data_IF_726715640231
#
_entry.id   IF_726715640231
#
_cell.length_a   1.000
_cell.length_b   1.000
_cell.length_c   1.000
_cell.angle_alpha   90.00
_cell.angle_beta   90.00
_cell.angle_gamma   90.00
#
_symmetry.space_group_name_H-M   'P 1'
#
loop_
_entity.id
_entity.type
_entity.pdbx_description
1 polymer ?
#
# COMPACT_ATOMS: atom_id res chain seq x y z
N UNK A 1 6.13 8.41 7.17
CA UNK A 1 7.32 8.00 7.27
C UNK A 1 7.68 6.29 6.78
N UNK A 2 8.78 6.29 5.42
CA UNK A 2 9.05 5.29 4.79
C UNK A 2 10.57 4.95 5.45
N UNK A 3 10.57 3.53 6.00
CA UNK A 3 12.00 2.91 6.61
C UNK A 3 12.43 2.31 5.22
N UNK A 4 13.60 3.35 5.14
CA UNK A 4 14.64 2.74 4.02
C UNK A 4 15.56 1.34 4.42
N UNK A 5 15.32 0.93 5.54
CA UNK A 5 15.47 -0.71 5.62
C UNK A 5 13.89 -2.00 5.56
N UNK A 6 13.61 -1.37 5.13
CA UNK A 6 12.35 -2.09 4.32
C UNK A 6 11.86 -2.14 3.08
N UNK A 7 12.51 -1.85 2.30
CA UNK A 7 11.89 -2.24 0.67
C UNK A 7 12.23 -3.86 0.30
N UNK A 8 10.75 -4.06 0.11
CA UNK A 8 10.65 -5.58 0.22
C UNK A 8 10.66 -6.17 -1.09
N UNK A 9 10.15 -5.36 -1.98
CA UNK A 9 10.14 -5.96 -3.26
C UNK A 9 10.10 -7.36 -3.77
N UNK A 10 9.17 -7.57 -2.63
CA UNK A 10 8.27 -9.01 -2.97
C UNK A 10 8.77 -9.95 -1.69
N UNK A 11 9.84 -9.53 -0.55
CA UNK A 11 10.27 -10.16 0.18
C UNK A 11 8.81 -10.46 1.56
N UNK A 12 9.22 -11.38 2.06
CA UNK A 12 8.67 -11.72 3.22
C UNK A 12 9.27 -11.98 4.77
N UNK A 13 9.78 -10.89 5.32
CA UNK A 13 10.83 -10.62 6.01
C UNK A 13 10.28 -12.07 7.41
N UNK A 14 11.18 -12.77 7.94
CA UNK A 14 11.45 -13.89 9.05
C UNK A 14 12.60 -13.73 9.96
N UNK A 15 12.71 -14.21 11.38
CA UNK A 15 13.41 -14.70 11.61
C UNK A 15 13.96 -12.93 12.56
N UNK A 16 15.28 -13.17 12.36
CA UNK A 16 16.07 -11.91 12.42
C UNK A 16 15.59 -10.63 12.22
N UNK A 17 15.69 -10.33 10.59
CA UNK A 17 14.92 -9.57 9.79
C UNK A 17 13.95 -9.23 10.37
N UNK A 18 12.70 -10.00 10.59
CA UNK A 18 11.41 -9.78 10.96
C UNK A 18 11.58 -8.76 12.60
N UNK A 19 12.01 -9.35 13.03
CA UNK A 19 12.25 -8.93 14.79
C UNK A 19 13.27 -7.44 14.64
N UNK A 20 14.10 -7.17 13.96
CA UNK A 20 14.79 -5.88 13.44
C UNK A 20 13.50 -4.99 12.81
N UNK A 21 12.98 -5.33 11.81
CA UNK A 21 12.03 -4.59 11.09
C UNK A 21 11.01 -3.96 12.11
N UNK A 22 10.12 -4.83 13.34
CA UNK A 22 9.47 -4.82 14.19
C UNK A 22 10.10 -3.31 15.26
N UNK A 23 11.35 -3.66 15.56
CA UNK A 23 12.15 -2.80 16.45
C UNK A 23 11.87 -1.34 16.13
N UNK A 24 12.22 -1.29 14.26
CA UNK A 24 12.15 -0.04 14.40
C UNK A 24 10.54 0.23 13.58
N UNK A 25 10.09 -0.70 13.91
CA UNK A 25 8.42 0.46 13.83
C UNK A 25 8.06 1.01 15.09
N UNK A 26 8.71 0.00 16.21
CA UNK A 26 8.58 0.86 17.32
C UNK A 26 9.37 1.27 17.80
N UNK A 27 10.44 1.87 17.59
CA UNK A 27 11.27 3.08 17.56
C UNK A 27 10.34 4.59 16.77
N UNK A 28 10.57 4.15 15.36
CA UNK A 28 9.14 5.15 14.82
C UNK A 28 8.17 5.32 15.70
N UNK A 29 7.18 4.66 16.00
CA UNK A 29 6.10 5.29 16.49
C UNK A 29 6.45 5.44 18.07
N UNK A 30 7.31 5.27 18.83
CA UNK A 30 7.65 6.28 20.24
C UNK A 30 7.92 7.49 20.04
N UNK A 31 9.08 7.67 18.13
CA UNK A 31 9.39 8.56 18.41
C UNK A 31 8.06 9.89 17.58
N UNK A 32 7.03 9.67 16.79
CA UNK A 32 6.52 9.73 15.95
C UNK A 32 5.04 10.00 16.27
N UNK A 33 4.93 8.64 16.91
CA UNK A 33 3.57 8.24 17.21
C UNK A 33 2.56 9.36 17.73
N UNK A 34 2.70 10.20 18.77
CA UNK A 34 2.27 11.60 19.27
C UNK A 34 1.58 12.26 18.16
N UNK A 35 2.34 12.46 16.93
CA UNK A 35 1.95 13.44 15.91
C UNK A 35 0.77 13.39 15.90
N UNK A 36 -0.76 14.07 15.55
CA UNK A 36 -1.80 13.28 14.84
C UNK A 36 -2.32 13.42 13.42
N UNK A 37 -0.77 14.02 12.99
CA UNK A 37 -0.46 13.73 11.01
C UNK A 37 0.42 12.41 11.18
N UNK A 38 0.60 11.43 12.06
CA UNK A 38 1.43 10.64 11.54
C UNK A 38 0.70 9.19 10.98
N UNK A 39 1.29 9.05 10.27
CA UNK A 39 0.73 7.08 9.58
C UNK A 39 2.20 6.99 9.23
N UNK A 40 1.43 5.87 9.54
CA UNK A 40 2.62 4.37 9.69
C UNK A 40 2.32 3.49 8.65
N UNK A 41 3.45 3.25 7.43
CA UNK A 41 3.40 2.76 6.78
C UNK A 41 4.04 1.24 7.48
N UNK A 42 3.23 -0.30 7.25
CA UNK A 42 3.95 -1.15 8.35
C UNK A 42 5.08 -1.69 7.55
N UNK A 43 5.24 -1.80 6.04
CA UNK A 43 6.00 -2.15 5.03
C UNK A 43 5.70 -2.26 3.45
N UNK A 44 6.89 -1.93 2.51
CA UNK A 44 6.83 -1.60 1.50
C UNK A 44 6.99 -2.86 0.42
N UNK A 45 5.90 -3.18 -0.52
CA UNK A 45 5.56 -4.19 -1.17
C UNK A 45 6.22 -5.49 -0.66
N UNK A 46 5.31 -6.04 0.56
CA UNK A 46 5.47 -7.46 1.54
C UNK A 46 5.29 -8.42 -0.13
N UNK A 47 5.91 -9.49 0.17
CA UNK A 47 5.29 -10.68 -0.72
C UNK A 47 4.94 -10.39 -1.95
N UNK A 48 5.35 -11.69 -2.52
CA UNK A 48 5.08 -12.13 -4.05
C UNK A 48 3.35 -12.62 -4.38
N UNK A 49 2.79 -13.38 -3.12
CA UNK A 49 1.89 -13.63 -3.25
C UNK A 49 0.78 -13.61 -2.01
N UNK A 50 -0.20 -14.30 -1.68
CA UNK A 50 -0.98 -13.98 -0.62
C UNK A 50 -0.98 -15.31 -0.27
N UNK A 51 0.39 -15.12 0.80
CA UNK A 51 0.30 -16.29 1.33
C UNK A 51 0.28 -16.71 3.18
N UNK A 52 0.14 -17.30 3.80
CA UNK A 52 0.44 -17.36 5.06
C UNK A 52 1.22 -16.46 6.06
N UNK A 53 2.20 -16.76 5.42
CA UNK A 53 3.56 -15.85 6.24
C UNK A 53 3.67 -14.68 5.90
N UNK A 54 3.28 -14.12 4.73
CA UNK A 54 2.54 -12.65 4.43
C UNK A 54 2.17 -11.77 5.39
N UNK A 55 1.06 -13.15 5.48
CA UNK A 55 -0.22 -12.33 6.77
C UNK A 55 0.67 -12.39 8.36
N UNK A 56 1.71 -13.61 8.36
CA UNK A 56 2.16 -13.70 9.90
C UNK A 56 3.22 -12.46 10.02
N UNK A 57 4.11 -11.98 9.14
CA UNK A 57 4.79 -10.73 8.73
C UNK A 57 3.68 -9.41 9.18
N UNK A 58 2.93 -9.36 8.44
CA UNK A 58 2.00 -8.31 8.65
C UNK A 58 1.37 -7.79 10.36
N UNK A 59 1.17 -9.07 10.15
CA UNK A 59 0.24 -9.20 11.40
C UNK A 59 1.58 -9.04 13.03
N UNK A 60 2.19 -9.25 12.60
CA UNK A 60 3.45 -9.09 13.48
C UNK A 60 3.92 -7.45 13.78
N UNK A 61 4.32 -6.52 12.61
CA UNK A 61 4.57 -5.68 12.56
C UNK A 61 3.79 -4.34 12.95
N UNK A 62 2.33 -4.93 12.73
CA UNK A 62 1.09 -4.08 13.43
C UNK A 62 0.78 -4.16 14.61
N UNK A 63 0.86 -5.51 15.32
CA UNK A 63 1.04 -5.44 16.57
C UNK A 63 2.34 -5.53 17.50
N UNK A 64 3.17 -4.95 16.75
CA UNK A 64 4.43 -4.20 16.88
C UNK A 64 4.23 -2.91 17.43
N UNK A 65 3.56 -1.79 16.04
CA UNK A 65 3.04 -0.49 16.97
C UNK A 65 2.22 -0.68 17.43
N UNK A 66 1.23 -1.38 17.80
CA UNK A 66 0.10 -1.32 18.54
C UNK A 66 0.64 -1.94 20.36
N UNK A 67 1.36 -2.36 20.29
CA UNK A 67 2.60 -2.95 21.28
C UNK A 67 3.56 -1.75 21.92
N UNK A 68 4.28 -0.80 20.95
CA UNK A 68 4.96 -0.11 21.26
C UNK A 68 3.82 1.81 21.69
N UNK A 69 2.33 1.21 21.84
CA UNK A 69 1.34 2.29 22.26
C UNK A 69 0.43 2.93 21.08
N UNK A 70 1.16 2.70 19.85
CA UNK A 70 0.64 3.42 18.42
C UNK A 70 -1.48 3.47 18.73
N UNK A 71 -1.64 4.78 18.70
CA UNK A 71 -3.16 5.31 18.30
C UNK A 71 -3.72 5.50 17.10
N UNK A 72 -2.76 6.19 15.81
CA UNK A 72 -3.43 6.43 14.83
C UNK A 72 -3.51 5.29 14.02
N UNK A 73 -3.43 6.25 12.55
CA UNK A 73 -3.60 5.01 11.32
C UNK A 73 -2.40 4.30 10.69
N UNK A 74 -2.97 2.93 10.91
CA UNK A 74 -2.03 2.49 9.87
C UNK A 74 -2.23 1.67 8.30
N UNK A 75 -1.23 1.95 7.99
CA UNK A 75 -1.27 1.62 5.92
C UNK A 75 -0.85 -0.11 6.07
N UNK A 76 -1.13 -0.87 5.62
CA UNK A 76 -0.83 -2.26 5.20
C UNK A 76 -1.18 -2.47 3.99
N UNK A 77 0.36 -2.34 2.90
CA UNK A 77 0.15 -2.46 2.10
C UNK A 77 -0.23 -3.87 1.09
N UNK A 78 -0.61 -4.35 0.17
CA UNK A 78 -1.11 -5.58 -0.05
C UNK A 78 0.11 -6.60 -0.44
N UNK A 79 0.09 -7.96 -0.33
CA UNK A 79 0.66 -9.06 -1.36
C UNK A 79 0.50 -8.68 -2.49
N UNK A 80 1.24 -9.54 -3.39
CA UNK A 80 1.64 -9.46 -4.74
C UNK A 80 2.48 -7.75 -4.96
N UNK A 81 3.55 -7.62 -4.15
CA UNK A 81 4.23 -6.33 -4.18
C UNK A 81 3.58 -4.99 -4.20
N UNK A 82 2.42 -5.01 -3.36
CA UNK A 82 1.20 -3.99 -3.12
C UNK A 82 0.09 -4.08 -4.05
N UNK A 83 0.59 -4.59 -5.66
CA UNK A 83 -1.07 -4.74 -6.05
C UNK A 83 -2.04 -5.84 -5.39
N UNK A 84 -2.20 -6.39 -5.02
CA UNK A 84 -3.14 -7.30 -4.63
C UNK A 84 -3.90 -7.69 -5.52
N UNK A 85 -4.96 -7.76 -5.73
CA UNK A 85 -5.84 -8.32 -7.40
C UNK A 85 -5.61 -7.54 -8.05
N UNK A 86 -4.69 -6.56 -8.32
CA UNK A 86 -4.08 -5.79 -9.71
C UNK A 86 -2.69 -6.37 -10.16
N UNK A 87 -2.37 -7.07 -9.38
CA UNK A 87 -1.09 -7.91 -9.72
C UNK A 87 -0.73 -9.35 -9.72
N UNK A 88 -1.99 -9.40 -8.97
CA UNK A 88 -2.08 -11.45 -8.45
C UNK A 88 -3.77 -11.63 -8.44
N UNK A 89 -3.74 -12.81 -8.64
CA UNK A 89 -4.94 -13.98 -8.01
C UNK A 89 -5.76 -13.52 -7.01
N UNK A 90 -5.01 -13.12 -5.97
CA UNK A 90 -5.80 -12.87 -4.50
C UNK A 90 -5.03 -11.87 -4.27
N UNK A 91 -5.69 -11.03 -3.38
CA UNK A 91 -5.88 -10.16 -2.46
C UNK A 91 -5.16 -10.38 -1.19
N UNK A 92 -3.85 -10.39 -0.48
CA UNK A 92 -3.60 -10.71 0.89
C UNK A 92 -4.35 -10.02 1.97
N UNK A 93 -5.08 -8.69 1.65
CA UNK A 93 -5.52 -7.95 2.91
C UNK A 93 -7.15 -8.47 2.78
N UNK A 94 -7.54 -9.11 1.89
CA UNK A 94 -8.92 -9.36 1.31
C UNK A 94 -8.84 -10.95 2.43
N UNK A 95 -7.86 -11.91 2.24
CA UNK A 95 -7.99 -13.26 2.00
C UNK A 95 -7.59 -13.40 3.75
N UNK A 96 -6.95 -12.67 4.25
CA UNK A 96 -6.40 -12.31 5.65
C UNK A 96 -6.68 -11.37 6.59
N UNK A 97 -8.10 -10.59 5.95
CA UNK A 97 -8.70 -9.67 6.92
C UNK A 97 -9.31 -9.94 8.33
N UNK A 98 -9.52 -10.82 8.84
CA UNK A 98 -9.52 -11.13 10.19
C UNK A 98 -8.50 -11.57 10.84
N UNK A 99 -7.48 -11.72 10.83
CA UNK A 99 -6.07 -12.17 11.13
C UNK A 99 -5.12 -10.63 11.09
N UNK A 100 -5.58 -9.43 10.18
CA UNK A 100 -4.81 -8.36 10.37
C UNK A 100 -5.58 -8.24 11.25
N UNK A 101 -6.67 -7.63 11.02
CA UNK A 101 -8.01 -7.19 12.05
C UNK A 101 -7.77 -7.50 13.33
N UNK A 102 -7.45 -8.98 13.71
CA UNK A 102 -7.13 -9.02 15.26
C UNK A 102 -5.93 -9.03 15.69
N UNK A 103 -4.91 -8.49 14.76
CA UNK A 103 -3.63 -8.00 14.73
C UNK A 103 -3.63 -6.70 15.46
N UNK A 104 -4.72 -6.17 14.85
CA UNK A 104 -4.40 -4.34 14.72
C UNK A 104 -4.99 -4.46 16.36
N UNK A 105 -5.82 -4.86 16.67
CA UNK A 105 -7.04 -5.21 18.53
C UNK A 105 -8.19 -4.52 18.22
N UNK A 106 -8.93 -4.42 19.17
CA UNK A 106 -10.01 -3.53 19.31
C UNK A 106 -9.99 -1.92 19.59
N UNK A 107 -10.52 -1.03 19.41
CA UNK A 107 -10.97 0.54 19.72
C UNK A 107 -9.31 0.78 19.43
N UNK A 108 -9.04 0.30 17.63
CA UNK A 108 -7.75 1.08 16.95
C UNK A 108 -8.77 1.77 15.75
N UNK A 109 -8.46 2.71 15.15
CA UNK A 109 -9.12 2.94 13.72
C UNK A 109 -8.53 1.74 12.98
N UNK A 110 -9.47 1.57 11.92
CA UNK A 110 -9.44 0.59 10.60
C UNK A 110 -8.29 1.23 10.27
N UNK A 111 -7.71 -0.86 9.86
CA UNK A 111 -6.34 -0.28 8.69
C UNK A 111 -7.25 0.15 7.72
N UNK A 112 -5.91 0.62 6.99
CA UNK A 112 -5.99 1.20 5.89
C UNK A 112 -5.25 0.38 4.98
N UNK A 113 -6.12 -0.12 3.61
CA UNK A 113 -5.40 -1.00 2.92
C UNK A 113 -4.96 -0.42 1.19
N UNK A 114 -3.42 -0.73 1.36
CA UNK A 114 -3.21 -0.12 0.06
C UNK A 114 -2.42 -0.77 -0.78
N UNK A 115 -2.77 0.13 -2.00
CA UNK A 115 -2.44 -0.55 -3.29
C UNK A 115 -1.45 0.17 -4.21
N UNK A 116 -0.43 -0.90 -4.78
CA UNK A 116 0.64 -0.28 -5.96
C UNK A 116 0.19 -0.47 -6.91
N UNK A 117 -0.64 0.61 -7.76
CA UNK A 117 -0.96 0.01 -8.98
C UNK A 117 -0.20 0.56 -9.90
N UNK A 118 0.06 -0.50 -10.92
CA UNK A 118 1.12 -0.62 -12.21
C UNK A 118 0.38 -2.03 -13.31
N UNK A 119 -0.77 -1.81 -12.95
CA UNK A 119 -1.28 -2.67 -14.29
C UNK A 119 -1.30 -1.92 -15.00
N UNK A 120 -0.87 -3.01 -16.67
CA UNK A 120 -0.71 -2.32 -17.95
C UNK A 120 -1.77 -3.54 -18.74
N UNK A 121 -2.69 -4.01 -18.04
CA UNK A 121 -3.65 -4.51 -18.75
C UNK A 121 -4.62 -4.23 -19.40
N UNK A 122 -5.47 -4.50 -20.23
CA UNK A 122 -6.82 -4.28 -20.83
C UNK A 122 -8.00 -4.18 -19.73
N UNK A 123 -7.83 -4.65 -18.93
CA UNK A 123 -9.01 -5.25 -17.21
C UNK A 123 -7.53 -4.17 -16.45
N UNK A 124 -7.34 -4.14 -16.56
CA UNK A 124 -6.20 -3.40 -14.63
C UNK A 124 -7.74 -2.48 -14.44
N UNK A 125 -8.23 -1.32 -15.13
CA UNK A 125 -9.31 -0.89 -14.29
C UNK A 125 -10.20 -1.45 -14.27
N UNK A 126 -10.98 -2.93 -14.10
CA UNK A 126 -11.90 -3.76 -13.82
C UNK A 126 -11.42 -4.15 -12.80
N UNK A 127 -10.05 -4.90 -12.69
CA UNK A 127 -8.82 -5.24 -11.22
C UNK A 127 -9.53 -4.47 -10.58
N UNK A 128 -8.37 -3.12 -10.44
CA UNK A 128 -8.38 -2.15 -9.38
C UNK A 128 -10.62 -1.68 -8.66
N UNK A 129 -10.93 -1.57 -9.70
CA UNK A 129 -12.45 -1.53 -9.25
C UNK A 129 -13.19 -2.75 -8.45
N UNK A 130 -12.34 -3.97 -9.01
CA UNK A 130 -13.16 -5.10 -7.84
C UNK A 130 -12.75 -5.16 -6.37
N UNK A 131 -10.73 -4.75 -6.74
CA UNK A 131 -9.61 -4.62 -5.34
C UNK A 131 -10.54 -3.59 -4.66
N UNK A 132 -10.76 -2.28 -5.23
CA UNK A 132 -11.42 -1.47 -4.10
C UNK A 132 -13.01 -2.09 -3.28
N UNK A 133 -13.86 -2.70 -3.95
CA UNK A 133 -14.80 -3.00 -3.41
C UNK A 133 -14.79 -3.76 -2.30
N UNK A 134 -13.49 -5.11 -2.72
CA UNK A 134 -13.41 -6.05 -2.09
C UNK A 134 -12.81 -5.45 -0.60
N UNK A 135 -11.84 -4.75 -0.59
CA UNK A 135 -11.23 -4.00 0.35
C UNK A 135 -12.15 -2.95 1.39
N UNK A 136 -13.00 -2.22 0.43
CA UNK A 136 -14.37 -2.08 1.33
C UNK A 136 -15.26 -2.87 2.17
N UNK A 137 -15.90 -4.30 1.61
CA UNK A 137 -16.18 -5.42 2.50
C UNK A 137 -15.71 -5.64 2.91
N UNK A 138 -14.20 -6.00 3.19
CA UNK A 138 -12.99 -6.22 4.16
C UNK A 138 -12.84 -5.01 5.40
N UNK A 139 -13.62 -4.19 5.46
CA UNK A 139 -13.69 -3.32 6.12
C UNK A 139 -12.34 -2.32 6.25
N UNK A 140 -11.44 -2.38 5.03
CA UNK A 140 -10.43 -1.06 5.05
C UNK A 140 -11.16 0.20 4.26
N UNK A 141 -10.42 0.75 4.97
CA UNK A 141 -10.35 2.35 3.81
C UNK A 141 -9.27 2.07 2.95
N UNK A 142 -9.59 2.23 1.87
CA UNK A 142 -8.67 1.98 0.31
C UNK A 142 -7.51 2.90 0.25
N UNK A 143 -6.60 2.49 -0.07
CA UNK A 143 -5.91 3.95 -0.44
C UNK A 143 -4.89 3.32 -2.05
N UNK A 144 -4.73 4.43 -2.70
CA UNK A 144 -3.64 4.35 -3.92
C UNK A 144 -2.16 4.64 -3.12
N UNK A 145 -1.27 3.61 -3.19
CA UNK A 145 -0.10 3.85 -2.02
C UNK A 145 1.01 4.23 -2.76
N UNK A 146 1.20 3.69 -4.73
CA UNK A 146 1.78 4.22 -5.24
C UNK A 146 1.33 4.24 -6.88
N UNK A 147 0.78 4.68 -7.41
CA UNK A 147 0.53 4.82 -9.17
C UNK A 147 1.54 5.84 -9.62
N UNK A 148 2.33 5.12 -11.24
CA UNK A 148 2.83 5.47 -11.93
C UNK A 148 2.06 5.17 -13.69
N UNK A 149 2.83 6.20 -14.11
CA UNK A 149 2.74 5.66 -15.61
C UNK A 149 4.06 5.85 -16.37
N UNK A 150 5.05 5.57 -15.40
CA UNK A 150 6.94 5.52 -15.60
C UNK A 150 6.71 3.89 -15.52
N UNK A 151 7.73 3.25 -16.44
CA UNK A 151 8.21 1.89 -15.82
C UNK A 151 9.72 2.16 -15.73
N UNK A 152 10.64 1.77 -14.61
CA UNK A 152 11.95 1.97 -14.93
C UNK A 152 12.37 0.85 -15.37
N UNK A 153 13.09 1.02 -16.40
CA UNK A 153 14.04 0.15 -17.28
C UNK A 153 15.76 -0.46 -16.35
N UNK A 154 15.96 0.44 -16.10
CA UNK A 154 17.43 0.46 -15.10
C UNK A 154 18.46 1.81 -15.63
N UNK A 155 18.95 1.79 -14.66
CA UNK A 155 19.82 3.35 -14.90
C UNK A 155 18.68 4.63 -14.75
N UNK A 156 19.33 5.29 -15.79
CA UNK A 156 18.89 6.28 -16.27
C UNK A 156 16.89 6.64 -17.18
N UNK A 157 16.93 4.85 -17.66
CA UNK A 157 15.90 4.82 -18.67
C UNK A 157 14.30 4.72 -18.02
N UNK A 158 13.21 5.01 -18.80
CA UNK A 158 11.97 4.64 -17.69
C UNK A 158 11.34 4.60 -19.84
N UNK A 159 10.03 3.88 -19.50
CA UNK A 159 8.92 3.78 -20.34
C UNK A 159 7.57 4.45 -20.03
N UNK A 160 7.03 5.35 -20.65
CA UNK A 160 5.63 5.55 -20.58
C UNK A 160 4.34 4.30 -20.36
N UNK A 161 3.60 4.11 -19.31
CA UNK A 161 2.42 2.98 -19.44
C UNK A 161 1.40 3.42 -18.72
N UNK A 162 0.58 4.24 -19.84
CA UNK A 162 -0.67 4.87 -19.15
C UNK A 162 -1.60 3.98 -18.62
N UNK A 163 -1.55 2.78 -18.53
CA UNK A 163 -2.62 1.85 -18.04
C UNK A 163 -3.39 2.02 -16.91
N UNK A 164 -2.07 1.76 -15.78
CA UNK A 164 -2.24 1.88 -14.51
C UNK A 164 -2.82 3.24 -13.92
N UNK A 165 -2.32 4.49 -14.75
CA UNK A 165 -3.31 5.97 -14.61
C UNK A 165 -4.34 6.16 -14.86
N UNK A 166 -4.74 5.61 -16.40
CA UNK A 166 -6.25 4.83 -16.91
C UNK A 166 -6.79 4.34 -15.61
N UNK A 167 -6.71 3.19 -14.95
CA UNK A 167 -7.10 2.46 -14.05
C UNK A 167 -7.39 3.39 -13.03
N UNK A 168 -7.03 4.00 -12.41
CA UNK A 168 -7.05 5.29 -10.95
C UNK A 168 -8.28 5.80 -11.37
N UNK A 169 -7.90 6.82 -12.74
CA UNK A 169 -8.47 7.75 -13.83
C UNK A 169 -10.30 7.26 -13.77
N UNK A 170 -10.19 5.98 -13.95
CA UNK A 170 -11.58 5.28 -13.92
C UNK A 170 -12.34 4.83 -13.25
N UNK A 171 -11.63 4.53 -12.22
CA UNK A 171 -12.36 4.65 -10.71
C UNK A 171 -12.17 5.53 -9.74
N UNK A 172 -11.89 7.24 -10.13
CA UNK A 172 -11.49 7.78 -9.29
C UNK A 172 -12.52 8.36 -8.68
N UNK A 173 -14.35 8.12 -8.89
CA UNK A 173 -15.32 8.22 -8.51
C UNK A 173 -15.42 7.50 -7.06
N UNK A 174 -15.39 5.99 -7.10
CA UNK A 174 -15.14 4.72 -6.41
C UNK A 174 -14.03 5.17 -5.00
N UNK A 175 -12.79 5.66 -5.52
CA UNK A 175 -12.30 5.92 -4.54
C UNK A 175 -12.32 7.34 -3.71
N UNK A 176 -12.67 8.14 -4.23
CA UNK A 176 -13.44 9.40 -3.61
C UNK A 176 -14.07 8.90 -2.85
N UNK A 177 -15.60 8.08 -3.16
CA UNK A 177 -16.67 7.61 -2.19
C UNK A 177 -15.88 6.94 -1.01
N UNK A 178 -14.93 6.63 -1.28
CA UNK A 178 -14.15 5.53 -0.17
C UNK A 178 -13.50 6.57 0.71
N UNK A 179 -13.15 7.85 0.37
CA UNK A 179 -12.46 8.56 1.08
C UNK A 179 -10.82 8.27 0.81
N UNK A 180 -10.61 7.30 -0.08
CA UNK A 180 -9.47 6.87 -0.43
C UNK A 180 -8.12 7.97 -0.34
N UNK A 181 -6.87 7.52 -0.09
CA UNK A 181 -5.99 8.71 -0.48
C UNK A 181 -4.94 8.30 -1.73
N UNK A 182 -4.55 9.53 -2.42
CA UNK A 182 -3.93 8.90 -4.16
C UNK A 182 -2.36 9.39 -4.03
N UNK A 183 -1.67 8.74 -3.77
CA UNK A 183 -0.28 8.89 -4.01
C UNK A 183 0.53 8.92 -5.13
N UNK A 184 0.54 9.56 -6.05
CA UNK A 184 1.77 9.66 -7.15
C UNK A 184 2.74 9.17 -7.11
N UNK A 185 3.23 8.56 -7.58
CA UNK A 185 5.00 7.84 -7.60
C UNK A 185 5.53 8.99 -8.67
N UNK A 186 7.08 9.37 -7.85
CA UNK A 186 7.73 10.28 -8.18
C UNK A 186 8.50 10.52 -9.53
N UNK A 187 7.94 9.82 -10.19
CA UNK A 187 8.29 9.70 -11.87
C UNK A 187 7.00 9.39 -12.47
N UNK A 188 6.95 10.47 -12.92
CA UNK A 188 5.47 10.31 -14.27
C UNK A 188 6.01 10.78 -15.80
N UNK A 189 5.29 10.18 -16.64
CA UNK A 189 5.31 10.75 -18.21
C UNK A 189 4.44 11.72 -18.10
N UNK A 190 4.63 13.13 -18.58
CA UNK A 190 3.80 13.74 -19.63
C UNK A 190 4.13 14.65 -20.47
N UNK A 191 3.37 14.81 -21.46
CA UNK A 191 3.69 15.51 -22.84
C UNK A 191 5.15 14.34 -23.46
N UNK A 192 4.93 13.29 -23.13
CA UNK A 192 6.42 12.31 -23.53
C UNK A 192 7.37 11.96 -22.82
N UNK A 193 7.41 12.87 -21.92
CA UNK A 193 9.07 13.34 -21.12
C UNK A 193 8.57 13.15 -19.43
N UNK A 194 9.59 12.33 -18.86
CA UNK A 194 9.97 12.01 -17.91
C UNK A 194 9.47 13.29 -16.98
N UNK A 195 8.92 13.74 -15.76
CA UNK A 195 8.66 14.78 -14.75
C UNK A 195 8.03 14.48 -13.45
N UNK A 196 8.37 14.69 -12.37
CA UNK A 196 8.40 14.30 -11.21
C UNK A 196 7.78 15.84 -10.84
N UNK A 197 6.23 14.70 -10.24
CA UNK A 197 5.40 15.60 -9.50
C UNK A 197 3.98 15.97 -10.36
N UNK A 198 4.22 15.18 -11.15
CA UNK A 198 2.88 15.52 -12.29
C UNK A 198 1.94 14.04 -12.36
N UNK A 199 0.89 13.75 -12.96
CA UNK A 199 -0.10 13.12 -13.20
C UNK A 199 -1.12 13.06 -12.45
N UNK A 200 -1.64 13.24 -11.02
CA UNK A 200 -2.46 13.75 -10.19
C UNK A 200 -2.94 15.11 -9.91
N UNK A 201 -4.17 15.83 -9.56
CA UNK A 201 -4.25 17.07 -9.49
C UNK A 201 -3.71 16.96 -7.71
N UNK A 202 -3.67 18.25 -6.70
CA UNK A 202 -4.04 18.50 -5.56
C UNK A 202 -5.39 17.87 -5.18
N UNK A 203 -6.35 18.26 -5.87
CA UNK A 203 -7.49 17.66 -5.47
C UNK A 203 -7.93 15.84 -5.68
N UNK A 204 -6.97 15.27 -6.29
CA UNK A 204 -7.36 14.09 -6.29
C UNK A 204 -6.28 13.22 -5.57
N UNK A 205 -5.32 13.81 -4.61
CA UNK A 205 -4.40 13.52 -3.26
C UNK A 205 -5.16 13.89 -1.78
N UNK A 206 -6.05 13.06 -1.68
CA UNK A 206 -6.68 13.15 -0.09
C UNK A 206 -5.42 12.67 0.99
#
# INVERSE_FOLDING_TARGET
FRDNANGGGGSVLKGDKLKEASTDISNVVKKFGGHSSFVLDTFNEGGTSATQDWADMESTLIKSARSAGYKGSIVVEDSNWGGGLTAGPESGLVKYADQLKAANGKGNPGLIGSIHEYASGADASARLGNEIKALQNAGYKPQIGEVGNANWLGGDKFEERDGATKAVRDNLAALKAAGADILPWKDQFQDGKLRHHVGFSKSDQY
#
